data_IF_322882534411
#
_entry.id   IF_322882534411
#
_cell.length_a   1.000
_cell.length_b   1.000
_cell.length_c   1.000
_cell.angle_alpha   90.00
_cell.angle_beta   90.00
_cell.angle_gamma   90.00
#
_symmetry.space_group_name_H-M   'P 1'
#
loop_
_entity.id
_entity.type
_entity.pdbx_description
1 polymer ?
#
# COMPACT_ATOMS: atom_id res chain seq x y z
N UNK A 1 4.88 -23.55 -28.10
CA UNK A 1 3.36 -23.87 -27.78
C UNK A 1 2.22 -22.47 -28.30
N UNK A 2 1.19 -22.91 -29.16
CA UNK A 2 0.33 -22.57 -29.74
C UNK A 2 -1.00 -22.43 -28.81
N UNK A 3 -1.33 -22.14 -27.80
CA UNK A 3 -2.60 -22.41 -27.20
C UNK A 3 -2.83 -20.16 -26.85
N UNK A 4 -4.30 -20.39 -27.58
CA UNK A 4 -4.92 -19.35 -27.14
C UNK A 4 -6.45 -19.80 -26.44
N UNK A 5 -5.97 -19.79 -25.18
CA UNK A 5 -7.25 -20.05 -24.65
C UNK A 5 -8.10 -18.73 -23.95
N UNK A 6 -9.24 -19.00 -24.31
CA UNK A 6 -10.23 -17.65 -23.91
C UNK A 6 -10.36 -17.59 -22.49
N UNK A 7 -9.43 -16.66 -22.00
CA UNK A 7 -10.25 -16.06 -20.19
C UNK A 7 -10.79 -14.89 -20.32
N UNK A 8 -12.21 -14.71 -20.43
CA UNK A 8 -12.48 -13.36 -20.60
C UNK A 8 -12.57 -12.79 -19.29
N UNK A 9 -10.72 -12.58 -18.84
CA UNK A 9 -10.59 -11.57 -17.78
C UNK A 9 -9.29 -11.32 -18.08
N UNK A 10 -9.35 -10.00 -18.84
CA UNK A 10 -7.80 -9.38 -19.29
C UNK A 10 -7.18 -8.93 -18.15
N UNK A 11 -5.71 -9.11 -18.29
CA UNK A 11 -5.02 -8.21 -16.83
C UNK A 11 -5.25 -6.92 -16.94
N UNK A 12 -5.34 -6.24 -15.41
CA UNK A 12 -5.98 -5.32 -14.84
C UNK A 12 -7.40 -4.80 -15.50
N UNK A 13 -8.26 -5.38 -15.99
CA UNK A 13 -9.56 -5.30 -17.37
C UNK A 13 -8.81 -5.18 -18.62
N UNK A 14 -7.82 -5.70 -19.10
CA UNK A 14 -6.96 -5.22 -20.68
C UNK A 14 -6.98 -6.40 -21.07
N UNK A 15 -8.04 -6.67 -22.25
CA UNK A 15 -8.16 -7.58 -23.15
C UNK A 15 -6.87 -8.16 -24.25
N UNK A 16 -6.12 -7.49 -24.09
CA UNK A 16 -4.53 -7.44 -25.70
C UNK A 16 -3.70 -8.46 -25.05
N UNK A 17 -2.89 -8.50 -26.05
CA UNK A 17 -1.70 -9.59 -26.02
C UNK A 17 -1.12 -9.36 -24.52
N UNK A 18 -0.70 -11.15 -24.34
CA UNK A 18 -0.18 -10.95 -22.90
C UNK A 18 0.74 -11.59 -22.46
N UNK A 19 1.70 -11.58 -21.70
CA UNK A 19 2.91 -12.72 -21.56
C UNK A 19 3.04 -12.82 -20.46
N UNK A 20 3.82 -13.44 -20.01
CA UNK A 20 3.79 -14.31 -18.94
C UNK A 20 5.06 -14.39 -17.43
N UNK A 21 5.46 -14.37 -16.94
CA UNK A 21 6.77 -14.59 -15.92
C UNK A 21 6.25 -15.28 -14.75
N UNK A 22 7.03 -16.01 -14.19
CA UNK A 22 6.85 -16.48 -13.16
C UNK A 22 7.98 -16.46 -12.12
N UNK A 23 7.62 -16.10 -11.09
CA UNK A 23 8.26 -15.57 -9.43
C UNK A 23 7.88 -16.35 -8.81
N UNK A 24 9.38 -16.68 -7.76
CA UNK A 24 9.24 -17.82 -6.78
C UNK A 24 10.50 -17.45 -5.56
N UNK A 25 9.71 -16.13 -4.85
CA UNK A 25 10.77 -15.72 -4.07
C UNK A 25 11.11 -17.46 -2.90
N UNK A 26 12.52 -17.11 -2.46
CA UNK A 26 12.66 -17.71 -1.90
C UNK A 26 13.27 -17.64 -0.10
N UNK A 27 12.55 -16.36 -0.26
CA UNK A 27 12.62 -15.73 1.14
C UNK A 27 11.45 -14.67 0.98
N UNK A 28 10.96 -13.89 2.40
CA UNK A 28 9.13 -13.28 2.73
C UNK A 28 10.19 -12.03 2.24
N UNK A 29 9.20 -11.61 0.68
CA UNK A 29 9.43 -10.50 0.03
C UNK A 29 8.62 -9.32 0.06
N UNK A 30 8.68 -8.23 -0.41
CA UNK A 30 8.11 -7.41 -1.07
C UNK A 30 8.32 -7.54 -2.57
N UNK A 31 7.40 -7.71 -3.49
CA UNK A 31 7.74 -7.57 -5.18
C UNK A 31 7.12 -6.47 -5.70
N UNK A 32 8.38 -5.95 -6.31
CA UNK A 32 7.93 -4.96 -7.37
C UNK A 32 7.89 -5.38 -8.71
N UNK A 33 7.28 -5.37 -9.53
CA UNK A 33 8.03 -5.41 -11.21
C UNK A 33 7.25 -4.12 -11.96
N UNK A 34 8.56 -3.63 -12.61
CA UNK A 34 8.39 -2.35 -13.70
C UNK A 34 8.70 -2.84 -14.86
N UNK A 35 7.56 -2.08 -15.69
CA UNK A 35 7.99 -2.33 -17.16
C UNK A 35 8.38 -1.30 -18.45
N UNK A 36 9.51 -0.95 -18.75
CA UNK A 36 9.57 -0.40 -19.56
C UNK A 36 9.76 -0.37 -20.92
N UNK A 37 8.84 0.52 -21.78
CA UNK A 37 8.74 0.21 -23.31
C UNK A 37 7.76 1.22 -23.61
N UNK A 38 8.40 1.75 -24.79
CA UNK A 38 8.28 2.84 -25.62
C UNK A 38 7.04 2.61 -26.66
N UNK A 39 6.24 1.16 -26.96
CA UNK A 39 5.57 1.13 -27.85
C UNK A 39 4.37 0.81 -27.70
N UNK A 40 4.11 0.64 -26.44
CA UNK A 40 2.26 0.24 -25.55
C UNK A 40 2.33 0.99 -23.93
N UNK A 41 1.28 1.11 -23.99
CA UNK A 41 0.96 1.14 -22.36
C UNK A 41 0.93 -0.21 -21.92
N UNK A 42 1.67 -0.28 -20.84
CA UNK A 42 1.57 -1.40 -19.86
C UNK A 42 0.47 -1.68 -18.79
N UNK A 43 0.47 -3.02 -19.07
CA UNK A 43 -1.08 -3.22 -18.08
C UNK A 43 -0.08 -4.32 -17.36
N UNK A 44 -0.11 -4.29 -15.95
CA UNK A 44 0.97 -5.78 -15.01
C UNK A 44 0.03 -5.79 -14.08
N UNK A 45 -0.31 -7.52 -13.76
CA UNK A 45 -1.03 -8.26 -13.37
C UNK A 45 -0.17 -9.30 -11.88
N UNK A 46 0.00 -8.85 -10.66
CA UNK A 46 0.43 -10.59 -10.15
C UNK A 46 -0.54 -11.24 -9.65
N UNK A 47 -1.07 -12.57 -9.98
CA UNK A 47 -1.76 -13.76 -9.72
C UNK A 47 -1.06 -14.77 -8.55
N UNK A 48 -1.61 -15.94 -8.55
CA UNK A 48 -1.22 -16.86 -7.69
C UNK A 48 -0.55 -18.46 -8.87
N UNK A 49 0.31 -18.82 -9.15
CA UNK A 49 0.63 -19.05 -9.95
C UNK A 49 -0.09 -20.75 -10.47
N UNK A 50 -1.21 -21.21 -9.85
CA UNK A 50 -1.92 -22.13 -9.58
C UNK A 50 -3.27 -21.88 -10.81
N UNK A 51 -3.84 -20.88 -10.95
CA UNK A 51 -4.70 -20.23 -11.68
C UNK A 51 -4.63 -18.79 -12.69
N UNK A 52 -4.39 -19.07 -14.03
CA UNK A 52 -4.57 -17.98 -14.87
C UNK A 52 -5.61 -16.85 -14.84
N UNK A 53 -6.79 -17.65 -14.71
CA UNK A 53 -8.32 -17.17 -14.18
C UNK A 53 -8.80 -16.80 -12.82
N UNK A 54 -7.58 -16.90 -11.98
CA UNK A 54 -8.17 -16.12 -10.44
C UNK A 54 -7.97 -14.88 -10.13
N UNK A 55 -8.56 -14.44 -9.27
CA UNK A 55 -8.77 -13.04 -8.84
C UNK A 55 -7.04 -12.46 -8.78
N UNK A 56 -6.73 -11.44 -9.13
CA UNK A 56 -5.45 -10.40 -9.38
C UNK A 56 -5.25 -10.21 -8.04
N UNK A 57 -3.74 -10.07 -7.11
CA UNK A 57 -3.59 -10.20 -5.89
C UNK A 57 -3.12 -8.21 -5.69
N UNK A 58 -2.49 -8.51 -6.97
CA UNK A 58 -2.48 -6.63 -6.93
C UNK A 58 -2.53 -6.37 -8.87
N UNK A 59 -2.63 -4.98 -8.76
CA UNK A 59 -2.80 -4.44 -10.31
C UNK A 59 -2.63 -3.55 -10.67
N UNK A 60 -1.73 -3.18 -11.84
CA UNK A 60 -0.84 -2.16 -11.88
C UNK A 60 -1.20 -1.39 -13.14
N UNK A 61 -1.73 -0.16 -13.09
CA UNK A 61 -1.90 0.46 -14.31
C UNK A 61 -0.52 1.58 -14.55
N UNK A 62 -0.26 1.65 -15.54
CA UNK A 62 0.93 2.71 -16.19
C UNK A 62 2.54 1.68 -15.88
N UNK A 63 2.92 0.64 -15.95
CA UNK A 63 3.62 0.03 -15.81
C UNK A 63 4.86 -0.05 -15.03
N UNK A 64 4.23 0.00 -13.73
CA UNK A 64 4.27 -0.62 -12.29
C UNK A 64 3.54 -1.29 -11.39
N UNK A 65 3.88 -2.56 -10.94
CA UNK A 65 2.54 -2.98 -9.62
C UNK A 65 4.06 -3.56 -8.88
N UNK A 66 2.88 -3.74 -7.44
CA UNK A 66 3.83 -3.75 -5.97
C UNK A 66 2.92 -5.02 -5.65
N UNK A 67 3.33 -6.11 -4.72
CA UNK A 67 2.78 -6.75 -3.95
C UNK A 67 3.97 -6.88 -2.91
N UNK A 68 2.96 -6.73 -1.67
CA UNK A 68 3.42 -6.33 -0.36
C UNK A 68 3.25 -8.26 0.28
N UNK A 69 4.56 -8.17 1.44
CA UNK A 69 3.99 -9.95 2.00
C UNK A 69 3.99 -10.71 1.28
N UNK A 70 4.87 -11.24 0.98
CA UNK A 70 4.81 -12.62 0.02
C UNK A 70 5.83 -13.40 0.83
N UNK A 71 4.84 -15.27 0.55
CA UNK A 71 5.61 -15.78 1.63
C UNK A 71 7.11 -16.36 0.76
N UNK A 72 7.89 -16.90 1.83
CA UNK A 72 8.51 -17.49 0.78
C UNK A 72 8.40 -18.71 0.48
N UNK A 73 8.84 -19.34 -0.98
CA UNK A 73 8.18 -20.16 -1.64
C UNK A 73 6.50 -20.06 -2.43
N UNK A 74 5.86 -18.94 -2.23
CA UNK A 74 5.34 -18.58 -2.56
C UNK A 74 5.11 -18.53 -4.64
N UNK A 75 4.28 -19.23 -5.16
CA UNK A 75 4.59 -19.25 -6.48
C UNK A 75 3.42 -18.04 -7.63
N UNK A 76 3.95 -16.86 -7.90
CA UNK A 76 3.43 -15.69 -8.83
C UNK A 76 3.14 -16.27 -9.84
N UNK A 77 2.73 -15.43 -10.56
CA UNK A 77 2.27 -14.85 -12.15
C UNK A 77 2.67 -13.96 -12.37
N UNK A 78 3.60 -13.08 -13.01
CA UNK A 78 3.38 -11.77 -13.13
C UNK A 78 2.85 -12.22 -14.55
N UNK A 79 1.76 -10.82 -14.91
CA UNK A 79 1.47 -10.94 -16.63
C UNK A 79 1.38 -9.57 -16.64
N UNK A 80 1.94 -9.85 -18.02
CA UNK A 80 2.15 -8.39 -18.47
C UNK A 80 1.23 -8.17 -19.98
N UNK A 81 0.83 -7.14 -19.99
CA UNK A 81 -0.13 -7.05 -21.50
C UNK A 81 -0.83 -5.60 -21.78
N UNK A 82 -0.98 -5.01 -22.64
CA UNK A 82 -1.66 -4.41 -22.99
C UNK A 82 -3.24 -4.25 -23.73
N UNK A 83 -3.70 -2.93 -23.73
CA UNK A 83 -5.17 -2.86 -23.93
C UNK A 83 -4.97 -3.51 -25.63
N UNK A 84 -6.09 -4.14 -25.83
CA UNK A 84 -6.80 -4.78 -27.74
C UNK A 84 -6.94 -3.44 -27.94
N UNK A 85 -6.84 -2.15 -27.78
CA UNK A 85 -6.92 -1.39 -28.81
C UNK A 85 -6.16 0.16 -28.65
N UNK A 86 -5.31 -0.47 -27.92
CA UNK A 86 -3.73 0.24 -27.11
C UNK A 86 -3.08 0.44 -29.16
N UNK A 87 -3.27 1.99 -29.38
CA UNK A 87 -2.49 2.57 -30.44
C UNK A 87 -1.31 2.21 -30.88
N UNK A 88 -0.37 1.33 -29.92
CA UNK A 88 0.89 0.90 -30.12
C UNK A 88 0.77 -0.65 -30.50
N UNK A 89 0.29 -1.24 -30.53
CA UNK A 89 -0.30 -2.74 -31.17
C UNK A 89 -0.27 -2.64 -32.29
N UNK A 90 -1.07 -1.44 -33.20
CA UNK A 90 -1.15 -1.08 -34.41
C UNK A 90 0.05 -0.67 -35.06
N UNK A 91 1.03 -0.17 -34.43
CA UNK A 91 2.22 0.67 -35.31
C UNK A 91 2.88 -0.83 -36.11
N UNK A 92 2.95 0.38 -37.57
CA UNK A 92 4.06 -0.87 -38.52
C UNK A 92 5.20 -1.07 -37.58
N UNK A 93 5.56 -2.01 -38.04
CA UNK A 93 7.36 -2.83 -38.15
C UNK A 93 8.27 -1.83 -38.58
N UNK A 94 9.11 -0.72 -37.35
CA UNK A 94 9.86 0.05 -37.20
C UNK A 94 11.26 -1.16 -37.48
N UNK A 95 12.15 -0.32 -37.06
CA UNK A 95 13.66 -1.04 -36.92
C UNK A 95 13.98 -1.31 -35.34
N UNK A 96 12.84 -0.91 -34.68
CA UNK A 96 12.59 -1.70 -33.29
C UNK A 96 11.18 -2.30 -33.13
N UNK A 97 11.24 -3.25 -32.64
CA UNK A 97 10.27 -4.07 -32.36
C UNK A 97 8.95 -3.31 -31.60
N UNK A 98 7.70 -2.82 -31.74
CA UNK A 98 6.97 -2.21 -31.16
C UNK A 98 6.36 -2.60 -30.28
N UNK A 99 6.36 -4.13 -29.84
CA UNK A 99 6.31 -5.33 -28.56
C UNK A 99 7.47 -4.97 -28.04
N UNK A 100 8.68 -4.98 -28.08
CA UNK A 100 9.80 -5.08 -27.37
C UNK A 100 9.43 -4.20 -26.18
N UNK A 101 9.63 -4.81 -24.83
CA UNK A 101 9.96 -4.31 -23.76
C UNK A 101 10.67 -4.90 -22.95
N UNK A 102 11.15 -4.32 -21.48
CA UNK A 102 11.95 -4.67 -20.12
C UNK A 102 11.28 -4.84 -19.06
N UNK A 103 11.57 -5.58 -19.10
CA UNK A 103 10.95 -6.15 -16.98
C UNK A 103 12.06 -6.14 -15.93
N UNK A 104 11.82 -5.05 -15.33
CA UNK A 104 12.97 -5.15 -13.76
C UNK A 104 11.74 -5.40 -13.19
N UNK A 105 12.69 -6.84 -12.25
CA UNK A 105 11.60 -7.14 -11.18
C UNK A 105 12.73 -7.02 -9.81
N UNK A 106 12.49 -6.09 -8.50
CA UNK A 106 13.31 -6.21 -7.66
C UNK A 106 12.53 -7.04 -6.45
N UNK A 107 13.11 -7.25 -5.46
CA UNK A 107 12.90 -7.90 -4.35
C UNK A 107 13.27 -7.37 -3.41
N UNK A 108 12.28 -7.06 -2.42
CA UNK A 108 12.91 -6.50 -1.02
C UNK A 108 12.68 -7.45 0.01
N UNK A 109 13.82 -7.42 1.34
CA UNK A 109 13.70 -8.51 1.45
C UNK A 109 12.50 -8.31 2.70
N UNK A 110 11.75 -9.37 3.41
CA UNK A 110 11.44 -8.67 4.80
C UNK A 110 11.93 -9.98 5.92
N UNK A 111 12.36 -8.86 6.96
CA UNK A 111 13.49 -9.58 7.75
C UNK A 111 13.21 -10.60 9.01
N UNK A 112 12.90 -11.27 9.57
CA UNK A 112 12.21 -11.85 10.87
C UNK A 112 12.56 -10.89 11.63
N UNK A 113 11.72 -11.05 12.91
CA UNK A 113 11.32 -10.37 14.23
C UNK A 113 13.40 -10.76 15.17
N UNK A 114 13.44 -9.72 15.55
CA UNK A 114 15.21 -9.92 16.23
C UNK A 114 16.26 -9.64 15.05
N UNK A 115 15.89 -9.76 13.96
CA UNK A 115 17.26 -9.75 13.00
C UNK A 115 17.82 -8.39 12.29
N UNK A 116 18.98 -7.83 12.07
CA UNK A 116 19.59 -6.47 11.77
C UNK A 116 18.50 -6.02 11.17
N UNK A 117 18.28 -4.56 10.60
CA UNK A 117 17.45 -4.42 10.01
C UNK A 117 18.31 -3.17 9.76
N UNK A 118 19.47 -1.99 9.69
CA UNK A 118 20.68 -2.10 8.95
C UNK A 118 21.71 -2.45 8.64
N UNK A 119 22.55 -2.17 7.43
CA UNK A 119 21.83 -0.93 6.75
C UNK A 119 20.60 -1.34 5.85
N UNK A 120 19.55 -0.15 5.12
CA UNK A 120 18.03 -0.36 4.70
C UNK A 120 18.12 -1.44 3.22
N UNK A 121 19.65 -1.45 3.01
CA UNK A 121 19.76 -2.81 2.09
C UNK A 121 19.62 -4.10 2.88
N UNK A 122 19.03 -4.46 3.09
CA UNK A 122 19.39 -5.45 4.18
C UNK A 122 17.28 -5.98 3.63
N UNK A 123 16.58 -5.28 3.83
CA UNK A 123 15.59 -5.44 3.38
C UNK A 123 14.40 -4.49 4.62
N UNK A 124 13.42 -4.81 5.02
CA UNK A 124 12.50 -3.74 5.74
C UNK A 124 11.93 -5.10 7.24
N UNK A 125 11.69 -3.98 7.83
CA UNK A 125 11.15 -5.01 8.96
C UNK A 125 9.35 -5.32 8.85
N UNK A 126 9.14 -6.53 9.27
CA UNK A 126 7.54 -7.10 8.98
C UNK A 126 6.72 -6.37 10.10
N UNK A 127 5.25 -6.09 9.25
CA UNK A 127 4.41 -5.31 10.01
C UNK A 127 4.19 -5.92 11.43
N UNK A 128 3.96 -5.29 12.28
CA UNK A 128 3.81 -5.12 13.99
C UNK A 128 5.21 -4.90 14.57
N UNK A 129 6.27 -4.32 13.58
CA UNK A 129 7.77 -4.16 14.05
C UNK A 129 8.38 -3.49 13.74
N UNK A 130 9.04 -2.83 14.53
CA UNK A 130 10.33 -1.40 13.91
C UNK A 130 11.41 -2.22 14.03
N UNK A 131 12.61 -1.22 12.89
CA UNK A 131 13.72 -1.20 13.29
C UNK A 131 13.85 -0.01 13.75
N UNK A 132 14.96 -0.59 15.42
CA UNK A 132 14.71 -0.01 16.21
C UNK A 132 16.52 -0.57 16.87
N UNK A 133 16.90 0.30 17.89
CA UNK A 133 18.16 0.23 19.17
C UNK A 133 17.13 -0.36 20.06
N UNK A 134 17.73 -1.16 20.85
CA UNK A 134 17.35 -2.14 22.55
C UNK A 134 17.41 -0.79 23.34
N UNK A 135 16.61 -0.27 23.96
CA UNK A 135 16.43 0.63 25.08
C UNK A 135 18.51 0.33 26.15
N UNK A 136 18.97 1.77 25.80
CA UNK A 136 20.39 1.28 26.19
C UNK A 136 21.48 1.20 25.11
N UNK A 137 21.45 0.61 24.02
CA UNK A 137 22.08 0.49 23.16
C UNK A 137 22.83 1.46 22.65
N UNK A 138 23.79 1.41 21.69
CA UNK A 138 24.54 2.51 20.86
C UNK A 138 23.53 2.95 19.68
N UNK A 139 23.29 4.11 19.44
CA UNK A 139 22.31 4.44 17.76
C UNK A 139 23.01 4.39 16.98
N UNK A 140 24.56 4.80 17.34
CA UNK A 140 25.56 5.03 16.09
C UNK A 140 26.29 3.17 15.58
N UNK A 141 25.94 2.32 16.39
CA UNK A 141 25.87 0.89 16.10
C UNK A 141 24.91 0.07 14.74
N UNK A 142 25.29 -0.16 14.14
CA UNK A 142 24.18 -0.49 13.37
C UNK A 142 24.32 -1.72 13.49
N UNK A 143 25.23 -2.51 14.15
CA UNK A 143 24.55 -4.00 14.60
C UNK A 143 23.61 -4.30 15.66
N UNK A 144 23.20 -3.01 16.65
CA UNK A 144 22.27 -2.56 17.54
C UNK A 144 20.77 -2.97 16.90
N UNK A 145 20.69 -2.19 15.91
CA UNK A 145 19.23 -1.82 15.06
C UNK A 145 18.57 -3.38 14.55
N UNK A 146 17.22 -3.99 15.60
CA UNK A 146 17.06 -5.26 14.71
C UNK A 146 15.33 -4.70 14.80
N UNK A 147 14.95 -5.21 14.24
CA UNK A 147 13.05 -6.00 13.75
C UNK A 147 12.68 -6.13 15.44
N UNK A 148 11.95 -5.29 16.09
CA UNK A 148 11.46 -5.50 17.14
C UNK A 148 9.99 -4.90 17.35
N UNK A 149 9.47 -6.16 17.57
CA UNK A 149 7.98 -5.93 18.34
C UNK A 149 7.10 -4.44 18.71
N UNK A 150 6.28 -3.57 17.98
CA UNK A 150 5.57 -3.10 18.63
C UNK A 150 4.38 -3.80 19.66
N UNK A 151 4.41 -3.38 20.91
CA UNK A 151 3.25 -3.77 21.58
C UNK A 151 2.01 -3.26 21.34
N UNK A 152 0.86 -4.05 20.96
CA UNK A 152 -0.47 -3.64 20.45
C UNK A 152 -0.98 -4.01 19.07
N UNK A 153 -0.19 -4.42 17.85
CA UNK A 153 -0.71 -5.18 16.82
C UNK A 153 -2.28 -5.44 16.55
N UNK A 154 -2.96 -5.24 16.34
CA UNK A 154 -4.35 -5.47 16.26
C UNK A 154 -5.23 -5.07 15.77
N UNK A 155 -5.25 -3.69 15.49
CA UNK A 155 -6.50 -2.51 15.22
C UNK A 155 -7.68 -2.74 16.64
N UNK A 156 -7.18 -3.35 17.30
CA UNK A 156 -8.33 -3.64 18.26
C UNK A 156 -8.50 -2.62 18.99
N UNK A 157 -7.28 -1.79 19.44
CA UNK A 157 -7.40 -0.71 20.15
C UNK A 157 -7.31 0.42 19.47
N UNK A 158 -7.82 0.45 18.47
CA UNK A 158 -7.85 1.88 17.33
C UNK A 158 -9.05 2.74 18.12
N UNK A 159 -8.82 3.99 17.67
CA UNK A 159 -9.42 5.11 18.90
C UNK A 159 -10.09 5.62 18.09
N UNK A 160 -11.38 5.47 18.75
CA UNK A 160 -13.14 5.74 18.29
C UNK A 160 -12.86 7.38 17.68
N UNK A 161 -13.16 7.70 16.39
CA UNK A 161 -13.18 8.74 16.04
C UNK A 161 -14.69 8.96 14.93
N UNK A 162 -15.40 10.25 15.88
CA UNK A 162 -16.48 10.68 15.10
C UNK A 162 -16.78 11.52 14.13
N UNK A 163 -17.58 11.46 12.82
CA UNK A 163 -17.22 12.10 11.94
C UNK A 163 -18.69 13.03 12.08
N UNK A 164 -18.97 14.22 13.09
CA UNK A 164 -19.79 14.59 13.41
C UNK A 164 -19.79 15.80 12.53
N UNK A 165 -21.26 15.50 11.71
CA UNK A 165 -21.53 17.31 10.55
C UNK A 165 -20.63 16.78 9.23
N UNK A 166 -20.28 17.53 8.18
CA UNK A 166 -20.09 17.51 6.77
C UNK A 166 -18.35 18.03 6.99
N UNK A 167 -17.86 18.68 8.16
CA UNK A 167 -16.36 18.78 7.93
C UNK A 167 -16.53 19.12 9.68
N UNK A 168 -14.84 19.19 9.90
CA UNK A 168 -14.19 19.41 11.33
C UNK A 168 -12.97 19.29 11.28
N UNK A 169 -12.32 19.03 12.40
CA UNK A 169 -10.59 19.37 12.49
C UNK A 169 -10.54 17.87 13.75
N UNK A 170 -9.34 17.11 13.88
CA UNK A 170 -8.72 16.40 15.10
C UNK A 170 -7.48 16.81 15.25
N UNK A 171 -7.42 17.16 16.15
CA UNK A 171 -5.91 17.21 16.63
C UNK A 171 -5.35 15.89 17.21
N UNK A 172 -4.42 15.12 16.81
CA UNK A 172 -3.33 13.98 16.98
C UNK A 172 -2.58 14.24 18.11
N UNK A 173 -2.76 13.92 19.22
CA UNK A 173 -1.34 14.10 20.07
C UNK A 173 -0.16 12.75 19.93
N UNK A 174 0.93 12.61 19.69
CA UNK A 174 1.88 11.96 19.51
C UNK A 174 2.44 11.56 20.41
N UNK A 175 2.24 12.54 21.57
CA UNK A 175 3.00 11.89 22.72
C UNK A 175 2.59 10.45 23.57
N UNK A 176 1.58 9.75 23.33
CA UNK A 176 0.85 8.45 23.39
C UNK A 176 0.82 7.97 22.45
N UNK A 177 1.64 7.28 21.74
CA UNK A 177 1.24 6.56 20.37
C UNK A 177 0.62 5.13 20.58
N UNK A 178 -0.52 5.18 19.88
CA UNK A 178 -0.88 3.84 19.84
C UNK A 178 -0.03 3.11 19.18
N UNK A 179 0.71 1.93 19.36
CA UNK A 179 1.90 1.33 18.86
C UNK A 179 2.04 0.00 17.80
N UNK A 180 0.92 0.74 16.51
CA UNK A 180 0.66 -0.60 15.71
C UNK A 180 1.84 0.30 14.07
N UNK A 181 2.08 -0.75 13.60
CA UNK A 181 2.95 -0.79 12.39
C UNK A 181 2.47 -1.35 11.34
N UNK A 182 1.64 -0.62 10.13
CA UNK A 182 1.33 -1.51 9.14
C UNK A 182 1.83 -1.10 7.94
N UNK A 183 1.65 -1.85 6.90
CA UNK A 183 2.55 -1.62 5.69
C UNK A 183 1.31 -1.08 4.88
N UNK A 184 0.75 0.21 4.40
CA UNK A 184 0.22 0.79 2.90
C UNK A 184 0.70 0.63 2.01
N UNK A 185 -0.29 0.52 0.31
CA UNK A 185 -0.12 0.43 -0.63
C UNK A 185 1.09 1.57 -1.44
N UNK A 186 0.87 2.75 -0.59
CA UNK A 186 1.65 3.97 -1.09
C UNK A 186 3.06 4.74 -0.06
N UNK A 187 2.29 3.62 1.33
CA UNK A 187 3.58 4.55 2.30
C UNK A 187 4.03 2.72 2.84
N UNK A 188 4.50 3.46 4.74
CA UNK A 188 4.45 2.09 5.37
C UNK A 188 5.58 1.49 5.24
N UNK A 189 7.01 1.90 5.55
CA UNK A 189 7.93 1.12 6.00
C UNK A 189 8.44 0.84 7.20
N UNK A 190 6.71 0.32 7.87
CA UNK A 190 6.19 -0.08 8.59
C UNK A 190 6.84 0.65 9.75
N UNK A 191 6.50 2.09 9.71
CA UNK A 191 6.53 3.10 11.12
C UNK A 191 5.36 3.15 12.12
N UNK A 192 5.58 3.94 12.37
CA UNK A 192 4.55 3.90 13.77
C UNK A 192 3.14 4.42 13.01
N UNK A 193 2.36 3.63 13.22
CA UNK A 193 0.84 4.09 12.97
C UNK A 193 -0.27 4.36 14.11
N UNK A 194 -1.09 5.47 14.33
CA UNK A 194 -1.96 6.00 14.97
C UNK A 194 -3.53 5.23 14.25
N UNK A 195 -3.79 4.02 14.91
CA UNK A 195 -5.01 3.62 14.07
C UNK A 195 -6.74 4.43 14.75
N UNK A 196 -7.22 4.68 13.97
CA UNK A 196 -8.29 5.32 14.06
C UNK A 196 -9.39 4.37 13.99
N UNK A 197 -11.18 4.22 14.47
CA UNK A 197 -11.85 3.70 13.72
C UNK A 197 -13.17 4.70 13.77
N UNK A 198 -13.38 5.14 12.47
CA UNK A 198 -13.91 6.68 11.88
C UNK A 198 -15.51 5.88 11.91
N UNK A 199 -16.14 6.30 12.86
CA UNK A 199 -17.72 6.20 13.05
C UNK A 199 -18.30 6.88 12.01
N UNK A 200 -19.08 6.38 11.04
CA UNK A 200 -19.82 6.73 9.76
C UNK A 200 -20.90 7.35 10.26
N UNK A 201 -21.73 8.72 9.88
CA UNK A 201 -22.80 8.78 10.55
C UNK A 201 -24.05 8.09 9.57
N UNK A 202 -25.01 8.05 9.83
CA UNK A 202 -25.85 7.05 9.45
C UNK A 202 -26.83 8.14 8.24
N UNK A 203 -26.96 9.36 8.27
CA UNK A 203 -27.38 9.97 6.99
C UNK A 203 -25.99 11.14 6.51
N UNK A 204 -25.72 10.46 5.60
CA UNK A 204 -24.88 10.88 4.48
C UNK A 204 -25.32 11.90 3.08
N UNK A 205 -25.16 12.22 2.67
CA UNK A 205 -25.11 12.72 1.55
C UNK A 205 -25.36 11.75 0.22
N UNK A 206 -26.20 11.65 -0.92
CA UNK A 206 -25.83 10.91 -2.01
C UNK A 206 -24.56 10.92 -2.52
N UNK A 207 -23.54 10.43 -3.02
CA UNK A 207 -22.51 10.26 -3.53
C UNK A 207 -21.46 10.69 -2.43
N UNK A 208 -21.57 10.08 -1.27
CA UNK A 208 -20.55 10.77 -0.17
C UNK A 208 -19.32 10.12 -0.40
N UNK A 209 -18.17 11.15 0.05
CA UNK A 209 -17.06 10.84 -0.05
C UNK A 209 -16.34 11.73 1.11
N UNK A 210 -15.61 11.07 1.97
CA UNK A 210 -14.50 11.58 2.91
C UNK A 210 -13.27 12.21 2.91
N UNK A 211 -13.05 13.65 2.57
CA UNK A 211 -12.03 13.98 2.58
C UNK A 211 -11.10 14.15 3.94
N UNK A 212 -9.73 13.46 3.93
CA UNK A 212 -9.14 13.80 5.06
C UNK A 212 -7.22 14.32 4.55
N UNK A 213 -7.78 15.77 5.40
CA UNK A 213 -6.30 16.52 5.26
C UNK A 213 -5.12 16.67 6.17
N UNK A 214 -3.93 16.34 6.08
CA UNK A 214 -2.85 16.75 6.80
C UNK A 214 -2.22 17.96 6.14
N UNK A 215 -1.56 18.86 7.20
CA UNK A 215 -0.92 20.14 6.28
C UNK A 215 0.91 19.28 6.78
N UNK A 216 1.21 18.59 7.80
CA UNK A 216 2.17 17.97 8.24
C UNK A 216 2.26 16.69 7.14
N UNK A 217 3.76 16.73 7.07
CA UNK A 217 4.60 15.43 6.25
C UNK A 217 3.88 14.00 6.88
N UNK A 218 2.96 13.74 6.79
CA UNK A 218 2.66 12.28 7.18
C UNK A 218 1.71 11.64 6.13
N UNK A 219 2.18 9.99 6.46
CA UNK A 219 1.48 8.98 5.60
C UNK A 219 -0.17 9.39 6.30
N UNK A 220 -1.10 8.59 5.19
CA UNK A 220 -2.12 8.55 5.95
C UNK A 220 -2.49 7.11 4.82
N UNK A 221 -3.35 6.10 5.45
CA UNK A 221 -4.21 5.09 4.73
C UNK A 221 -5.59 4.73 5.19
N UNK A 222 -7.09 4.30 4.71
CA UNK A 222 -7.72 3.68 5.08
C UNK A 222 -8.08 2.62 4.67
N UNK A 223 -8.60 1.83 5.16
CA UNK A 223 -8.98 0.50 5.35
C UNK A 223 -10.51 -0.01 5.69
N UNK A 224 -11.20 -0.86 5.37
CA UNK A 224 -12.72 -1.51 5.51
C UNK A 224 -12.27 -2.01 7.10
N UNK A 225 -13.17 -2.56 7.96
CA UNK A 225 -12.76 -3.34 9.04
C UNK A 225 -12.14 -4.20 8.72
N UNK A 226 -11.22 -4.15 9.61
CA UNK A 226 -9.47 -4.88 9.85
C UNK A 226 -8.15 -4.38 9.65
N UNK A 227 -7.14 -5.11 10.16
CA UNK A 227 -6.00 -4.51 9.65
C UNK A 227 -5.41 -4.91 8.74
N UNK A 228 -6.29 -5.87 7.82
CA UNK A 228 -5.03 -6.60 6.23
C UNK A 228 -5.26 -5.61 5.17
N UNK A 229 -3.89 -5.52 4.40
CA UNK A 229 -3.89 -4.52 3.74
C UNK A 229 -4.89 -4.89 2.26
N UNK A 230 -5.15 -6.20 1.95
CA UNK A 230 -5.98 -6.40 1.06
C UNK A 230 -7.43 -5.78 1.36
N UNK A 231 -7.86 -5.12 2.47
CA UNK A 231 -9.17 -4.09 2.81
C UNK A 231 -8.59 -2.93 2.27
N UNK A 232 -7.66 -2.70 1.78
CA UNK A 232 -7.39 -0.81 1.88
C UNK A 232 -8.19 -0.33 0.60
N UNK A 233 -8.51 0.70 1.54
CA UNK A 233 -10.10 1.57 0.31
C UNK A 233 -8.80 3.08 -0.23
N UNK A 234 -7.45 3.42 0.20
CA UNK A 234 -7.40 4.54 -0.27
C UNK A 234 -5.87 4.53 0.74
N UNK A 235 -5.16 5.12 0.19
CA UNK A 235 -3.83 5.31 0.37
C UNK A 235 -2.84 6.72 -0.07
N UNK A 236 -2.56 7.73 0.85
CA UNK A 236 -1.67 8.95 0.36
C UNK A 236 -0.25 9.16 1.24
N UNK A 237 0.73 8.76 0.65
CA UNK A 237 2.24 9.39 1.31
C UNK A 237 2.09 10.49 1.40
N UNK A 238 2.93 11.07 2.55
CA UNK A 238 3.69 11.97 2.63
C UNK A 238 4.99 12.09 1.14
N UNK A 239 4.55 13.34 0.86
CA UNK A 239 5.83 13.90 -0.08
C UNK A 239 6.56 15.38 0.43
N UNK A 240 8.01 15.16 0.52
CA UNK A 240 9.12 16.29 1.48
C UNK A 240 8.46 17.39 1.06
N UNK A 241 7.90 18.13 2.61
CA UNK A 241 7.25 19.50 2.90
C UNK A 241 5.83 19.72 2.39
N UNK A 242 5.25 18.07 1.58
CA UNK A 242 3.95 18.88 1.14
C UNK A 242 2.81 18.23 1.86
N UNK A 243 1.60 19.00 2.30
CA UNK A 243 0.31 18.25 3.01
C UNK A 243 0.23 17.28 2.42
N UNK A 244 -0.46 16.28 2.65
CA UNK A 244 -1.16 14.72 2.41
C UNK A 244 -3.26 14.91 2.09
N UNK A 245 -3.61 14.37 1.33
CA UNK A 245 -4.72 14.39 0.96
C UNK A 245 -5.00 12.65 0.78
N UNK A 246 -5.98 12.67 1.42
CA UNK A 246 -7.27 11.00 1.60
C UNK A 246 -8.25 10.99 0.94
N UNK A 247 -8.57 10.67 -0.07
CA UNK A 247 -10.07 10.28 0.07
C UNK A 247 -10.45 9.30 0.01
N UNK A 248 -11.69 9.00 0.72
CA UNK A 248 -12.28 7.78 1.02
C UNK A 248 -13.29 7.52 -0.09
N UNK A 249 -13.90 6.81 -1.31
CA UNK A 249 -15.30 6.87 -1.87
C UNK A 249 -16.03 6.14 -1.08
N UNK A 250 -17.10 6.26 -1.36
CA UNK A 250 -18.34 5.11 -1.37
C UNK A 250 -18.86 5.08 0.40
N UNK A 251 -18.98 6.26 1.14
CA UNK A 251 -19.12 6.32 2.47
C UNK A 251 -20.65 5.80 2.95
N UNK A 252 -21.54 5.70 1.91
CA UNK A 252 -22.94 5.40 1.59
C UNK A 252 -23.02 3.87 1.64
N UNK A 253 -21.94 3.19 1.25
CA UNK A 253 -21.52 1.24 0.33
C UNK A 253 -20.88 1.42 2.39
N UNK A 254 -19.92 1.89 3.01
CA UNK A 254 -19.91 1.33 3.64
C UNK A 254 -20.78 1.36 4.90
N UNK A 255 -21.24 2.72 5.07
CA UNK A 255 -22.48 3.07 6.40
C UNK A 255 -23.75 1.85 6.34
N UNK A 256 -24.10 1.32 5.01
CA UNK A 256 -24.88 0.46 4.54
C UNK A 256 -24.43 -0.77 5.08
N UNK A 257 -23.07 -1.48 4.92
CA UNK A 257 -22.04 -2.27 5.53
C UNK A 257 -22.15 -2.82 7.28
N UNK A 258 -22.50 -1.70 7.58
CA UNK A 258 -22.23 -1.32 8.86
C UNK A 258 -20.57 -1.53 9.48
N UNK A 259 -20.02 -1.05 8.27
CA UNK A 259 -18.62 -1.19 8.80
C UNK A 259 -18.05 0.15 8.89
N UNK A 260 -17.12 0.24 10.13
CA UNK A 260 -16.57 1.59 10.36
C UNK A 260 -14.76 0.84 9.73
N UNK A 261 -14.31 2.33 8.81
CA UNK A 261 -13.20 2.08 8.34
C UNK A 261 -12.34 2.27 9.16
N UNK A 262 -11.24 1.90 8.41
CA UNK A 262 -9.92 2.43 10.15
C UNK A 262 -8.86 3.61 9.13
N UNK A 263 -8.43 4.46 9.88
CA UNK A 263 -7.56 5.43 9.26
C UNK A 263 -6.50 5.15 10.35
N UNK A 264 -5.08 5.17 9.35
CA UNK A 264 -4.13 4.57 9.32
C UNK A 264 -3.31 6.26 9.51
N UNK A 265 -2.48 6.97 10.42
CA UNK A 265 -1.87 8.13 10.27
C UNK A 265 -0.27 7.31 11.01
N UNK A 266 0.38 7.75 9.75
CA UNK A 266 1.96 7.03 9.63
C UNK A 266 2.81 8.27 9.97
N UNK A 267 3.74 8.20 10.66
CA UNK A 267 5.12 9.56 11.08
C UNK A 267 5.58 8.51 11.26
N UNK A 268 7.23 9.42 11.37
CA UNK A 268 8.22 9.19 11.75
C UNK A 268 8.67 9.63 12.82
N UNK A 269 9.41 9.10 13.95
CA UNK A 269 9.05 9.52 15.56
C UNK A 269 10.49 10.56 15.23
N UNK A 270 10.24 11.83 15.85
CA UNK A 270 11.44 12.55 16.36
C UNK A 270 12.50 11.54 17.09
N UNK A 271 13.83 12.26 16.42
CA UNK A 271 15.01 11.67 17.59
C UNK A 271 15.06 12.25 18.81
N UNK A 272 15.45 10.95 19.80
CA UNK A 272 15.37 10.70 21.42
C UNK A 272 15.31 12.92 21.67
N UNK A 273 14.25 12.90 22.16
CA UNK A 273 14.59 13.86 23.26
C UNK A 273 13.96 15.09 22.68
N UNK A 274 13.28 15.03 20.99
CA UNK A 274 12.32 16.04 20.74
C UNK A 274 10.83 15.82 21.02
N UNK A 275 10.08 16.63 21.35
CA UNK A 275 8.57 17.01 21.30
C UNK A 275 7.95 16.65 20.05
N UNK A 276 7.19 15.65 19.87
CA UNK A 276 6.49 15.99 18.59
C UNK A 276 5.46 16.89 18.95
N UNK A 277 5.57 17.81 17.95
CA UNK A 277 4.04 18.61 18.15
C UNK A 277 3.23 17.90 17.22
N UNK A 278 1.66 18.11 17.78
CA UNK A 278 0.53 17.71 17.73
C UNK A 278 -0.23 17.60 15.78
N UNK A 279 -0.60 17.07 15.82
CA UNK A 279 -0.69 17.42 13.46
C UNK A 279 -2.33 17.50 14.01
N UNK A 280 -2.97 18.57 13.23
CA UNK A 280 -4.16 18.96 12.72
C UNK A 280 -4.55 17.96 11.79
N UNK A 281 -5.45 17.06 11.51
CA UNK A 281 -6.16 16.32 10.52
C UNK A 281 -7.30 17.28 10.27
N UNK A 282 -7.62 18.12 9.15
CA UNK A 282 -8.90 18.53 8.40
C UNK A 282 -9.83 17.45 7.62
N UNK A 283 -11.09 17.19 8.02
CA UNK A 283 -12.12 16.20 7.35
C UNK A 283 -13.06 16.91 6.37
N UNK A 284 -13.63 16.59 5.93
CA UNK A 284 -14.82 16.61 4.92
C UNK A 284 -15.29 15.72 4.15
N UNK A 285 -16.65 15.75 4.58
CA UNK A 285 -17.66 14.81 3.41
C UNK A 285 -18.30 15.74 2.52
N UNK A 286 -18.38 15.44 1.45
CA UNK A 286 -18.81 16.15 0.21
C UNK A 286 -19.60 15.04 -0.46
N UNK A 287 -21.08 15.42 -1.23
CA UNK A 287 -22.12 15.11 -1.97
C UNK A 287 -21.58 15.22 -3.21
N UNK A 288 -22.56 14.37 -4.48
CA UNK A 288 -22.37 14.29 -5.16
C UNK A 288 -23.38 16.05 -5.97
#
# INVERSE_FOLDING_TARGET
LRGISEIEAGICGADGPTAYLRLAPDLDVDVTATVNTAGFAPRLGISPAACVADRELACGEEGTVELRDVAAGTLLTLAIGAAVDDPGLAAPESADDPLDFTVDVSFRRILAVGERCLPESRGRCPGGTLCRAPMGADPEDPAAWICDPLPGDTCASAEALALEGLSGEWVVDLENPQTDAHAHSCAGEGTIDRVFRLEIAADLPPGAALEIVSKAAVGLAARGPGCELAAELACAAAVDGEGVALTIPDLEGLAAAGADPLLFLEWTPAADGETLEPITLSWAISGA
#
